data_IF_341750989460
#
_entry.id   IF_341750989460
#
_cell.length_a   1.000
_cell.length_b   1.000
_cell.length_c   1.000
_cell.angle_alpha   90.00
_cell.angle_beta   90.00
_cell.angle_gamma   90.00
#
_symmetry.space_group_name_H-M   'P 1'
#
loop_
_entity.id
_entity.type
_entity.pdbx_description
1 polymer ?
#
# COMPACT_ATOMS: atom_id res chain seq x y z
N UNK A 1 -3.81 21.43 -4.68
CA UNK A 1 -3.68 20.70 -3.69
C UNK A 1 -3.80 18.97 -3.95
N UNK A 2 -3.27 18.23 -4.19
CA UNK A 2 -2.77 16.72 -4.88
C UNK A 2 -3.79 15.97 -3.78
N UNK A 3 -4.76 15.97 -3.29
CA UNK A 3 -4.95 14.99 -2.16
C UNK A 3 -4.93 13.79 -2.90
N UNK A 4 -3.66 13.13 -2.50
CA UNK A 4 -4.19 11.42 -2.78
C UNK A 4 -5.63 11.17 -2.24
N UNK A 5 -5.72 10.43 -3.44
CA UNK A 5 -7.23 9.63 -2.85
C UNK A 5 -7.30 8.32 -2.33
N UNK A 6 -6.91 8.53 -0.89
CA UNK A 6 -6.60 6.81 -0.11
C UNK A 6 -7.93 6.02 -0.63
N UNK A 7 -9.20 6.21 -0.84
CA UNK A 7 -10.16 5.46 -1.26
C UNK A 7 -9.77 4.56 -2.78
N UNK A 8 -9.41 6.00 -3.76
CA UNK A 8 -9.39 5.07 -4.76
C UNK A 8 -8.31 4.43 -4.74
N UNK A 9 -6.85 4.61 -4.27
CA UNK A 9 -5.79 3.48 -4.03
C UNK A 9 -5.70 2.59 -3.18
N UNK A 10 -6.85 2.75 -2.25
CA UNK A 10 -7.34 1.55 -1.53
C UNK A 10 -7.98 0.64 -2.29
N UNK A 11 -9.04 0.96 -2.98
CA UNK A 11 -9.61 0.32 -4.14
C UNK A 11 -8.78 -0.29 -5.29
N UNK A 12 -7.55 0.17 -5.59
CA UNK A 12 -6.58 -0.12 -6.16
C UNK A 12 -5.76 -1.09 -5.78
N UNK A 13 -5.25 -1.08 -4.59
CA UNK A 13 -4.55 -2.02 -3.86
C UNK A 13 -5.18 -3.38 -3.64
N UNK A 14 -6.39 -3.07 -3.00
CA UNK A 14 -7.29 -4.40 -2.91
C UNK A 14 -7.34 -5.05 -4.47
N UNK A 15 -7.68 -4.46 -4.80
CA UNK A 15 -7.68 -4.95 -6.83
C UNK A 15 -6.48 -5.40 -7.78
N UNK A 16 -5.29 -4.82 -6.63
CA UNK A 16 -4.31 -5.17 -7.76
C UNK A 16 -3.22 -6.40 -6.94
N UNK A 17 -2.50 -6.98 -8.14
CA UNK A 17 -1.99 -7.88 -7.57
C UNK A 17 -0.53 -8.08 -6.57
N UNK A 18 0.20 -8.76 -6.15
CA UNK A 18 1.15 -8.41 -5.12
C UNK A 18 2.71 -7.54 -5.12
N UNK A 19 2.60 -7.61 -6.43
CA UNK A 19 4.07 -6.64 -6.92
C UNK A 19 3.15 -5.40 -6.75
N UNK A 20 2.23 -4.93 -7.44
CA UNK A 20 1.14 -3.72 -7.67
C UNK A 20 1.16 -3.39 -6.11
N UNK A 21 0.63 -4.11 -5.50
CA UNK A 21 0.43 -3.48 -3.71
C UNK A 21 1.94 -2.84 -3.94
N UNK A 22 2.80 -3.81 -3.91
CA UNK A 22 4.27 -3.50 -3.06
C UNK A 22 4.56 -1.77 -3.48
N UNK A 23 4.40 -1.73 -5.03
CA UNK A 23 4.90 -0.65 -5.75
C UNK A 23 3.95 0.20 -5.06
N UNK A 24 2.06 0.55 -5.32
CA UNK A 24 1.19 1.28 -4.49
C UNK A 24 2.04 1.42 -3.46
N UNK A 25 2.25 0.59 -2.52
CA UNK A 25 2.72 1.01 -1.03
C UNK A 25 4.37 1.97 -0.66
N UNK A 26 4.85 1.38 -1.97
CA UNK A 26 6.66 2.35 -1.68
C UNK A 26 6.75 3.31 -3.00
N UNK A 27 5.88 3.54 -3.98
CA UNK A 27 5.35 4.92 -4.11
C UNK A 27 4.56 5.42 -4.41
N UNK A 28 3.65 5.30 -3.20
CA UNK A 28 2.13 6.43 -2.58
C UNK A 28 3.12 7.29 -1.27
N UNK A 29 3.60 8.61 -1.75
CA UNK A 29 3.96 9.75 -0.44
C UNK A 29 3.04 10.50 -0.43
N UNK A 30 2.76 10.30 1.13
CA UNK A 30 1.68 11.50 1.08
C UNK A 30 0.65 10.56 2.15
N UNK A 31 0.74 9.54 2.43
CA UNK A 31 -0.28 8.94 3.59
C UNK A 31 0.02 8.93 4.68
N UNK A 32 -0.65 9.00 5.39
CA UNK A 32 -0.34 8.90 7.17
C UNK A 32 -0.52 7.67 7.74
N UNK A 33 -0.10 7.64 8.58
CA UNK A 33 0.49 6.15 9.40
C UNK A 33 -0.63 5.20 9.32
N UNK A 34 -1.80 5.77 9.90
CA UNK A 34 -3.03 5.18 9.72
C UNK A 34 -3.76 4.49 8.41
N UNK A 35 -3.29 5.62 7.40
CA UNK A 35 -3.93 4.82 6.33
C UNK A 35 -3.24 3.97 5.50
N UNK A 36 -1.90 3.84 5.87
CA UNK A 36 -0.68 2.92 5.46
C UNK A 36 -1.19 1.31 6.63
N UNK A 37 -1.32 1.44 7.82
CA UNK A 37 -2.36 0.33 8.69
C UNK A 37 -3.33 0.22 7.52
N UNK A 38 -3.75 0.84 7.26
CA UNK A 38 -5.54 0.24 7.04
C UNK A 38 -5.27 -0.56 5.46
N UNK A 39 -3.90 -0.04 4.90
CA UNK A 39 -3.66 -0.66 3.50
C UNK A 39 -2.72 -2.25 3.81
N UNK A 40 -2.16 -2.10 4.98
CA UNK A 40 -1.98 -3.30 5.42
C UNK A 40 -2.26 -4.33 5.89
N UNK A 41 -3.75 -3.99 6.45
CA UNK A 41 -4.21 -5.26 7.31
C UNK A 41 -5.49 -6.08 5.78
N UNK A 42 -5.35 -5.09 4.57
CA UNK A 42 -5.58 -6.25 3.46
C UNK A 42 -4.29 -6.92 2.79
N UNK A 43 -2.75 -6.54 3.46
CA UNK A 43 -2.56 -7.38 2.90
C UNK A 43 -1.93 -8.47 3.54
N UNK A 44 -1.67 -9.92 2.77
CA UNK A 44 -1.51 -10.97 3.10
C UNK A 44 -0.10 -10.92 4.07
N UNK A 45 -0.15 -11.04 5.47
CA UNK A 45 1.05 -11.38 6.12
C UNK A 45 2.29 -11.85 5.82
N UNK A 46 1.88 -13.31 4.95
CA UNK A 46 2.71 -13.88 4.52
C UNK A 46 3.55 -13.42 3.28
N UNK A 47 3.13 -12.21 2.94
CA UNK A 47 4.24 -11.21 1.99
C UNK A 47 4.05 -10.10 2.23
N UNK A 48 4.44 -10.13 3.77
CA UNK A 48 4.78 -8.69 4.61
C UNK A 48 6.58 -8.76 4.38
N UNK A 49 7.27 -9.35 4.39
CA UNK A 49 8.52 -9.26 4.08
C UNK A 49 9.30 -9.30 2.85
N UNK A 50 8.53 -9.66 1.91
CA UNK A 50 8.89 -8.83 0.52
C UNK A 50 8.22 -7.43 0.60
N UNK A 51 7.17 -7.07 1.34
CA UNK A 51 7.14 -5.48 0.85
C UNK A 51 8.40 -4.53 1.77
N UNK A 52 8.90 -5.54 2.93
CA UNK A 52 9.63 -4.56 4.00
C UNK A 52 11.40 -5.09 3.17
N UNK A 53 11.43 -6.00 2.11
CA UNK A 53 12.46 -6.29 1.16
C UNK A 53 12.61 -4.80 0.03
N UNK A 54 11.38 -4.89 0.20
CA UNK A 54 11.21 -3.32 -1.06
C UNK A 54 11.19 -2.09 -0.45
N UNK A 55 11.66 -1.81 1.15
CA UNK A 55 11.06 -0.50 1.85
C UNK A 55 12.57 -0.50 2.00
N UNK A 56 13.29 -1.74 2.46
CA UNK A 56 14.25 -1.65 3.01
C UNK A 56 16.06 -1.35 2.00
#
# INVERSE_FOLDING_TARGET
MSSVNFEDLKNKFINSDLDEKIRIYTTTEGLSVEQFKELLKYYPIQHLSKLEKALG
#
